data_IF_132648192627
#
_entry.id   IF_132648192627
#
_cell.length_a   1.000
_cell.length_b   1.000
_cell.length_c   1.000
_cell.angle_alpha   90.00
_cell.angle_beta   90.00
_cell.angle_gamma   90.00
#
_symmetry.space_group_name_H-M   'P 1'
#
loop_
_entity.id
_entity.type
_entity.pdbx_description
1 polymer ?
#
# COMPACT_ATOMS: atom_id res chain seq x y z
N UNK A 1 19.74 25.92 -37.91
CA UNK A 1 19.69 25.38 -37.26
C UNK A 1 19.05 24.12 -36.17
N UNK A 2 17.28 24.42 -35.96
CA UNK A 2 16.52 23.66 -35.40
C UNK A 2 16.82 22.42 -35.83
N UNK A 3 16.48 22.30 -37.07
CA UNK A 3 16.61 20.73 -37.68
C UNK A 3 17.32 19.84 -37.52
N UNK A 4 18.43 19.77 -37.29
CA UNK A 4 19.40 19.08 -37.32
C UNK A 4 19.50 18.59 -35.47
N UNK A 5 19.19 19.13 -34.52
CA UNK A 5 18.99 19.45 -33.49
C UNK A 5 17.87 18.44 -33.16
N UNK A 6 16.53 18.16 -34.07
CA UNK A 6 14.99 17.12 -33.40
C UNK A 6 15.91 15.85 -34.50
N UNK A 7 16.85 15.85 -35.54
CA UNK A 7 17.20 14.25 -36.03
C UNK A 7 18.41 13.66 -34.84
N UNK A 8 19.06 14.41 -34.23
CA UNK A 8 20.12 13.90 -33.31
C UNK A 8 19.60 13.77 -32.10
N UNK A 9 17.84 14.24 -31.36
CA UNK A 9 17.13 13.38 -30.49
C UNK A 9 16.21 12.58 -31.16
N UNK A 10 15.63 12.30 -32.20
CA UNK A 10 15.17 11.08 -32.57
C UNK A 10 16.15 10.09 -33.11
N UNK A 11 17.20 10.63 -33.68
CA UNK A 11 18.13 9.10 -33.65
C UNK A 11 18.36 8.75 -32.20
N UNK A 12 18.54 9.85 -31.24
CA UNK A 12 18.88 9.52 -29.77
C UNK A 12 17.64 8.24 -29.29
N UNK A 13 16.62 8.99 -29.73
CA UNK A 13 15.27 8.27 -29.03
C UNK A 13 15.29 6.76 -29.73
N UNK A 14 15.70 7.18 -31.02
CA UNK A 14 15.56 5.21 -31.86
C UNK A 14 16.51 4.32 -31.45
N UNK A 15 17.82 4.75 -31.14
CA UNK A 15 19.08 3.95 -30.49
C UNK A 15 18.62 3.30 -29.11
N UNK A 16 18.04 4.07 -28.24
CA UNK A 16 17.41 3.55 -27.07
C UNK A 16 16.08 3.05 -27.25
N UNK A 17 15.30 3.28 -28.01
CA UNK A 17 14.33 2.15 -28.46
C UNK A 17 14.21 0.96 -28.95
N UNK A 18 15.87 0.89 -29.89
CA UNK A 18 16.47 -0.32 -30.32
C UNK A 18 17.08 -0.78 -29.85
N UNK A 19 17.93 -0.61 -28.25
CA UNK A 19 18.18 -1.67 -27.19
C UNK A 19 17.39 -1.80 -26.58
N UNK A 20 16.05 -1.68 -26.36
CA UNK A 20 14.66 -2.07 -25.54
C UNK A 20 14.49 -3.38 -26.20
N UNK A 21 14.48 -3.33 -28.08
CA UNK A 21 13.45 -4.59 -28.42
C UNK A 21 14.77 -5.86 -28.60
N UNK A 22 15.44 -5.61 -28.33
CA UNK A 22 16.90 -6.85 -28.16
C UNK A 22 16.57 -7.98 -27.51
N UNK A 23 15.08 -8.29 -27.01
CA UNK A 23 14.92 -9.81 -26.29
C UNK A 23 15.21 -11.07 -27.27
N UNK A 24 16.24 -11.63 -27.87
CA UNK A 24 16.65 -12.58 -28.25
C UNK A 24 17.79 -13.48 -27.56
N UNK A 25 17.65 -14.03 -27.26
CA UNK A 25 18.26 -15.17 -26.25
C UNK A 25 19.26 -15.81 -27.47
N UNK A 26 20.65 -14.94 -28.37
CA UNK A 26 21.14 -15.70 -28.54
C UNK A 26 22.56 -15.07 -27.47
N UNK A 27 23.53 -15.98 -27.04
CA UNK A 27 24.47 -15.72 -26.04
C UNK A 27 25.59 -15.10 -26.81
N UNK A 28 25.25 -13.08 -26.63
CA UNK A 28 26.87 -12.53 -26.69
C UNK A 28 26.06 -11.61 -26.39
N UNK A 29 26.19 -10.97 -25.06
CA UNK A 29 25.35 -9.72 -24.84
C UNK A 29 26.87 -8.65 -24.83
N UNK A 30 26.89 -7.70 -25.95
CA UNK A 30 27.64 -6.53 -26.01
C UNK A 30 27.80 -5.80 -24.86
N UNK A 31 26.86 -5.71 -24.01
CA UNK A 31 26.88 -5.12 -22.70
C UNK A 31 26.42 -5.98 -21.98
N UNK A 32 26.77 -5.98 -20.34
CA UNK A 32 26.62 -6.33 -19.03
C UNK A 32 26.76 -5.33 -17.95
N UNK A 33 25.15 -5.69 -17.62
CA UNK A 33 25.13 -4.81 -16.26
C UNK A 33 24.88 -5.87 -15.16
N UNK A 34 26.24 -5.26 -14.04
CA UNK A 34 25.92 -6.16 -13.04
C UNK A 34 25.58 -5.12 -11.65
N UNK A 35 24.73 -5.50 -10.96
CA UNK A 35 24.41 -4.88 -9.42
C UNK A 35 25.08 -5.58 -8.64
N UNK A 36 25.36 -4.71 -7.34
CA UNK A 36 25.92 -4.74 -6.54
C UNK A 36 24.88 -5.19 -5.26
N UNK A 37 25.03 -5.83 -4.04
CA UNK A 37 24.20 -6.15 -3.17
C UNK A 37 24.65 -4.35 -2.23
N UNK A 38 24.77 -3.47 -2.90
CA UNK A 38 24.73 -2.15 -2.16
C UNK A 38 23.21 -1.87 -2.64
N UNK A 39 23.71 -1.77 -4.32
CA UNK A 39 22.56 -1.56 -5.20
C UNK A 39 21.27 -1.95 -4.76
N UNK A 40 21.14 -3.29 -4.61
CA UNK A 40 19.81 -3.86 -3.99
C UNK A 40 19.43 -3.20 -3.29
N UNK A 41 20.38 -2.99 -1.64
CA UNK A 41 19.87 -2.78 -0.77
C UNK A 41 18.82 -1.15 -0.88
N UNK A 42 19.86 -0.25 -1.76
CA UNK A 42 19.16 0.71 -2.48
C UNK A 42 17.83 1.04 -3.13
N UNK A 43 17.71 0.04 -3.68
CA UNK A 43 16.62 -0.22 -4.70
C UNK A 43 15.43 -1.18 -4.12
N UNK A 44 15.99 -1.96 -2.35
CA UNK A 44 14.96 -2.01 -1.49
C UNK A 44 14.41 -0.63 -0.80
N UNK A 45 15.43 -0.15 -0.46
CA UNK A 45 14.77 1.25 0.14
C UNK A 45 13.52 1.83 -0.25
N UNK A 46 14.39 1.99 -1.70
CA UNK A 46 13.44 3.05 -2.85
C UNK A 46 12.43 2.44 -2.67
N UNK A 47 11.80 1.37 -3.15
CA UNK A 47 10.85 0.66 -3.28
C UNK A 47 10.15 0.72 -2.25
N UNK A 48 10.83 0.45 -1.48
CA UNK A 48 9.75 0.29 -0.13
C UNK A 48 8.75 1.65 0.59
N UNK A 49 10.02 2.54 0.11
CA UNK A 49 9.42 4.00 0.34
C UNK A 49 8.27 4.55 -0.87
N UNK A 50 8.53 3.96 -2.04
CA UNK A 50 7.66 4.69 -3.28
C UNK A 50 6.36 3.70 -2.58
N UNK A 51 6.35 2.45 -2.00
CA UNK A 51 5.11 1.56 -2.12
C UNK A 51 4.56 2.09 -0.68
N UNK A 52 5.10 2.73 0.32
CA UNK A 52 4.47 3.73 1.54
C UNK A 52 3.74 4.69 0.85
N UNK A 53 4.61 5.63 -0.22
CA UNK A 53 3.70 6.49 -0.48
C UNK A 53 3.09 6.44 -1.37
N UNK A 54 2.58 5.13 -1.82
CA UNK A 54 1.53 4.75 -3.13
C UNK A 54 0.27 4.32 -1.93
N UNK A 55 0.41 4.13 -0.73
CA UNK A 55 -0.38 3.78 -0.28
C UNK A 55 -1.07 4.38 1.06
N UNK A 56 -0.36 5.20 1.42
CA UNK A 56 -0.55 6.46 2.42
C UNK A 56 -1.06 8.38 1.30
N UNK A 57 -1.98 8.86 2.25
CA UNK A 57 -2.90 8.21 2.71
C UNK A 57 -3.97 7.23 1.45
N UNK A 58 -4.34 6.27 2.04
CA UNK A 58 -5.76 5.24 1.58
C UNK A 58 -6.90 5.42 2.24
N UNK A 59 -8.04 5.73 1.81
CA UNK A 59 -9.43 5.71 2.24
C UNK A 59 -10.06 4.24 1.84
N UNK A 60 -10.74 3.77 2.79
CA UNK A 60 -10.97 2.59 3.01
C UNK A 60 -12.49 2.70 2.85
N UNK A 61 -13.42 1.81 2.55
CA UNK A 61 -14.86 1.84 2.20
C UNK A 61 -15.75 1.65 3.89
N UNK A 62 -16.74 2.23 4.06
CA UNK A 62 -17.34 2.07 4.83
C UNK A 62 -17.94 0.50 5.46
N UNK A 63 -17.79 0.54 6.30
CA UNK A 63 -18.04 -0.70 7.07
C UNK A 63 -19.48 -0.62 7.96
N UNK A 64 -20.82 -1.44 7.61
CA UNK A 64 -21.68 -1.58 8.01
C UNK A 64 -22.08 -3.14 8.58
N UNK A 65 -22.36 -3.27 10.44
CA UNK A 65 -22.53 -4.52 10.56
C UNK A 65 -23.84 -4.68 11.70
N UNK A 66 -24.89 -5.17 11.24
CA UNK A 66 -25.65 -5.42 12.78
C UNK A 66 -25.52 -6.62 13.17
N UNK A 67 -25.02 -6.24 14.72
CA UNK A 67 -24.53 -7.75 15.17
C UNK A 67 -25.31 -8.09 16.92
N UNK A 68 -25.81 -8.97 16.57
CA UNK A 68 -26.19 -9.42 18.01
C UNK A 68 -25.60 -9.29 19.39
N UNK A 69 -26.00 -8.65 20.49
CA UNK A 69 -25.42 -8.95 21.42
C UNK A 69 -25.81 -9.48 22.54
N UNK A 70 -25.77 -10.26 23.22
CA UNK A 70 -26.18 -11.14 24.44
C UNK A 70 -26.42 -9.52 25.58
N UNK A 71 -27.81 -9.87 25.87
CA UNK A 71 -28.54 -8.87 26.92
C UNK A 71 -28.82 -7.22 26.20
N UNK A 72 -28.54 -7.01 25.03
CA UNK A 72 -29.04 -5.77 24.52
C UNK A 72 -29.89 -5.77 23.41
N UNK A 73 -29.50 -7.29 22.75
CA UNK A 73 -29.55 -7.41 21.51
C UNK A 73 -29.03 -7.17 20.41
N UNK A 74 -29.93 -6.47 19.50
CA UNK A 74 -29.40 -6.80 17.77
C UNK A 74 -28.89 -4.66 17.94
N UNK A 75 -27.59 -4.84 17.43
CA UNK A 75 -26.71 -3.54 17.66
C UNK A 75 -26.32 -2.79 15.99
N UNK A 76 -26.91 -1.74 15.47
CA UNK A 76 -25.93 -1.29 14.67
C UNK A 76 -24.67 -0.72 14.61
N UNK A 77 -23.89 -1.08 13.70
CA UNK A 77 -22.48 -0.60 14.09
C UNK A 77 -21.85 0.01 12.08
N UNK A 78 -21.36 0.99 12.41
CA UNK A 78 -21.02 2.07 11.45
C UNK A 78 -19.60 2.36 11.76
N UNK A 79 -18.66 1.75 10.71
CA UNK A 79 -17.48 2.42 10.94
C UNK A 79 -17.02 3.33 9.23
N UNK A 80 -16.71 4.59 9.50
CA UNK A 80 -16.64 5.60 8.50
C UNK A 80 -15.38 6.37 8.45
N UNK A 81 -15.51 7.23 6.92
CA UNK A 81 -14.01 7.69 7.13
C UNK A 81 -12.75 7.12 7.63
N UNK A 82 -12.49 5.73 7.09
CA UNK A 82 -11.47 5.09 7.48
C UNK A 82 -10.49 5.39 6.51
N UNK A 83 -9.64 5.82 7.11
CA UNK A 83 -7.96 6.53 6.58
C UNK A 83 -7.18 5.90 7.20
N UNK A 84 -6.02 4.93 6.84
CA UNK A 84 -4.54 4.25 6.27
C UNK A 84 -3.38 5.55 6.88
N UNK A 85 -2.99 6.58 7.58
CA UNK A 85 -2.42 7.63 7.56
C UNK A 85 -1.11 7.49 7.19
N UNK A 86 -0.69 5.89 8.24
CA UNK A 86 0.88 6.08 8.08
C UNK A 86 1.57 4.50 8.16
N UNK A 87 2.38 4.27 7.69
CA UNK A 87 2.96 3.19 7.73
C UNK A 87 3.99 3.46 8.00
N UNK A 88 4.90 2.41 9.12
CA UNK A 88 6.19 2.34 9.48
C UNK A 88 6.62 0.64 9.09
N UNK A 89 8.04 0.53 8.56
CA UNK A 89 8.73 -0.78 8.46
C UNK A 89 9.96 -0.43 9.45
N UNK A 90 10.03 -1.75 10.19
CA UNK A 90 11.36 -1.56 10.96
C UNK A 90 12.52 -1.95 10.65
N UNK A 91 12.56 -3.49 9.81
CA UNK A 91 13.04 -3.66 9.20
C UNK A 91 13.20 -4.46 7.72
N UNK A 92 14.15 -4.44 6.74
CA UNK A 92 13.75 -4.96 5.34
C UNK A 92 15.14 -6.01 5.18
N UNK A 93 14.86 -6.69 4.09
CA UNK A 93 16.11 -7.52 3.53
C UNK A 93 16.09 -8.09 2.39
N UNK A 94 16.99 -7.98 1.43
CA UNK A 94 16.71 -7.97 -0.07
C UNK A 94 17.92 -9.29 -0.58
N UNK A 95 17.72 -10.18 -0.90
CA UNK A 95 18.24 -11.42 -1.45
C UNK A 95 17.87 -11.50 -3.03
N UNK A 96 18.84 -11.16 -3.91
CA UNK A 96 19.17 -12.33 -5.20
C UNK A 96 19.18 -13.93 -4.87
N UNK A 97 18.79 -14.54 -6.18
CA UNK A 97 18.73 -15.70 -6.17
C UNK A 97 18.31 -16.06 -7.94
N UNK A 98 18.89 -17.22 -7.98
CA UNK A 98 18.73 -18.16 -9.24
C UNK A 98 17.50 -17.53 -10.24
N UNK A 99 16.58 -17.21 -9.40
CA UNK A 99 14.84 -17.47 -10.06
C UNK A 99 14.31 -15.96 -10.27
N UNK A 100 15.22 -14.81 -9.27
CA UNK A 100 14.94 -13.76 -9.00
C UNK A 100 15.14 -12.76 -7.56
N UNK A 101 14.82 -11.37 -7.64
CA UNK A 101 14.44 -10.65 -6.44
C UNK A 101 13.99 -10.91 -5.21
N UNK A 102 13.97 -11.29 -3.79
CA UNK A 102 12.66 -11.17 -2.97
C UNK A 102 13.51 -10.42 -2.09
N UNK A 103 12.90 -9.31 -1.64
CA UNK A 103 12.42 -8.05 -0.79
C UNK A 103 11.48 -8.60 0.47
N UNK A 104 12.17 -8.91 1.56
CA UNK A 104 11.52 -9.09 2.93
C UNK A 104 11.05 -7.97 3.46
N UNK A 105 9.70 -7.77 4.42
CA UNK A 105 9.77 -6.99 5.28
C UNK A 105 9.19 -7.52 6.81
N UNK A 106 9.79 -6.78 8.03
CA UNK A 106 9.48 -7.07 9.30
C UNK A 106 8.78 -6.43 10.02
N UNK A 107 9.05 -6.26 11.49
CA UNK A 107 8.30 -4.88 12.37
C UNK A 107 7.25 -3.85 11.23
N UNK A 108 6.17 -4.23 10.75
CA UNK A 108 5.80 -3.19 9.98
C UNK A 108 4.30 -2.66 10.76
N UNK A 109 4.36 -1.34 11.21
CA UNK A 109 2.90 -0.64 11.51
C UNK A 109 2.42 -0.11 10.52
N UNK A 110 0.69 0.01 10.72
CA UNK A 110 -0.04 0.77 10.68
C UNK A 110 -0.95 1.58 11.21
N UNK A 111 -0.83 2.77 10.61
CA UNK A 111 -1.89 3.56 11.71
C UNK A 111 -3.21 4.34 11.12
N UNK A 112 -4.50 3.68 11.59
CA UNK A 112 -5.82 3.44 10.83
C UNK A 112 -6.09 4.89 11.53
N UNK A 113 -6.99 6.02 11.59
CA UNK A 113 -8.15 5.94 11.57
C UNK A 113 -9.94 6.28 10.97
N UNK A 114 -10.36 6.60 11.94
CA UNK A 114 -11.85 5.91 11.44
C UNK A 114 -12.64 7.03 12.60
N UNK A 115 -14.17 7.00 12.06
CA UNK A 115 -15.49 7.17 12.84
C UNK A 115 -15.92 6.18 13.30
N UNK A 116 -16.51 5.93 14.16
CA UNK A 116 -17.89 4.91 14.63
C UNK A 116 -18.72 5.63 15.09
N UNK A 117 -19.85 5.01 14.39
CA UNK A 117 -21.48 4.56 15.27
C UNK A 117 -21.62 3.52 15.67
N UNK A 118 -22.48 3.96 16.79
CA UNK A 118 -23.26 2.18 16.93
C UNK A 118 -24.43 3.32 17.27
N UNK A 119 -26.19 2.12 17.49
CA UNK A 119 -27.04 2.52 17.63
C UNK A 119 -28.04 1.24 17.84
N UNK A 120 -29.04 1.06 18.97
CA UNK A 120 -29.95 0.06 19.22
C UNK A 120 -30.93 0.32 20.05
N UNK A 121 -32.22 -0.34 19.97
CA UNK A 121 -33.14 -0.35 19.68
C UNK A 121 -33.76 -1.28 21.44
N UNK A 122 -33.63 -0.21 22.73
CA UNK A 122 -34.19 -1.03 23.59
C UNK A 122 -35.33 -1.11 24.05
N UNK A 123 -36.21 -2.78 24.21
CA UNK A 123 -37.82 -2.79 24.62
C UNK A 123 -37.56 -2.21 26.31
N UNK A 124 -37.87 -1.08 27.10
CA UNK A 124 -38.17 -1.20 28.19
C UNK A 124 -40.31 -1.05 28.39
N UNK A 125 -40.48 -1.61 29.25
CA UNK A 125 -41.82 -2.05 29.44
C UNK A 125 -43.00 -1.05 29.46
N UNK A 126 -42.54 -0.03 28.84
CA UNK A 126 -43.32 1.12 28.66
C UNK A 126 -43.22 2.27 27.46
N UNK A 127 -41.83 2.11 27.15
CA UNK A 127 -41.53 3.08 25.81
C UNK A 127 -40.15 2.58 24.90
N UNK A 128 -40.50 2.44 23.67
CA UNK A 128 -38.81 2.24 22.68
C UNK A 128 -37.74 3.12 23.31
N UNK A 129 -36.82 3.31 23.35
CA UNK A 129 -35.35 4.27 23.66
C UNK A 129 -34.63 3.43 22.86
N UNK A 130 -34.03 4.82 21.90
CA UNK A 130 -33.13 4.47 21.04
C UNK A 130 -32.12 5.11 21.42
N UNK A 131 -30.91 4.40 22.00
CA UNK A 131 -29.98 4.37 22.21
C UNK A 131 -28.76 4.72 21.21
N UNK A 132 -27.60 5.54 21.02
CA UNK A 132 -26.94 5.86 19.80
C UNK A 132 -25.54 7.20 20.67
N UNK A 133 -24.36 6.23 20.01
CA UNK A 133 -23.41 6.96 20.45
C UNK A 133 -22.23 6.83 19.13
N UNK A 134 -21.22 7.86 19.16
CA UNK A 134 -20.97 8.19 17.76
C UNK A 134 -19.00 9.16 18.50
N UNK A 135 -18.58 8.62 17.91
CA UNK A 135 -16.74 9.35 18.17
C UNK A 135 -16.03 8.83 17.38
N UNK A 136 -14.46 9.25 17.18
CA UNK A 136 -13.39 8.65 16.96
C UNK A 136 -12.72 7.78 17.28
N UNK A 137 -11.82 7.15 16.31
CA UNK A 137 -11.24 6.17 16.74
C UNK A 137 -9.85 6.20 16.02
N UNK A 138 -8.94 5.48 16.99
CA UNK A 138 -7.15 5.01 15.82
C UNK A 138 -6.62 4.18 16.42
N UNK A 139 -6.16 3.36 15.41
CA UNK A 139 -5.76 1.71 15.82
C UNK A 139 -4.67 2.04 14.91
N UNK A 140 -3.69 0.90 15.94
CA UNK A 140 -2.14 0.87 15.18
C UNK A 140 -2.06 -0.82 14.74
N UNK A 141 -1.88 -0.81 13.98
CA UNK A 141 -1.38 -2.49 13.69
C UNK A 141 -0.28 -2.73 13.47
N UNK A 142 0.25 -4.12 14.44
CA UNK A 142 1.59 -4.55 13.60
C UNK A 142 1.67 -5.51 13.01
N UNK A 143 3.18 -6.31 12.82
CA UNK A 143 3.42 -7.47 12.00
C UNK A 143 4.58 -7.70 12.85
N UNK A 144 4.18 -8.77 12.85
CA UNK A 144 5.36 -9.98 13.67
C UNK A 144 6.91 -10.45 12.77
#
# INVERSE_FOLDING_TARGET
MAKSSLYVQLSSLLLILAILTTTESNQESHVSVDISNKGLNFIKDYLIKTAISSLVPLELPLIDKNIKIPFLGYVDMVLSDISLYEIGVSYSTVKAGDSGVVIAVSGATANISMQWKYSYSSWSWFFPIEISDQGEASVQVYTQ
#
